data_IF_324476999663
#
_entry.id   IF_324476999663
#
_cell.length_a   1.000
_cell.length_b   1.000
_cell.length_c   1.000
_cell.angle_alpha   90.00
_cell.angle_beta   90.00
_cell.angle_gamma   90.00
#
_symmetry.space_group_name_H-M   'P 1'
#
loop_
_entity.id
_entity.type
_entity.pdbx_description
1 polymer ?
#
# COMPACT_ATOMS: atom_id res chain seq x y z
N UNK A 1 -31.84 5.15 -21.13
CA UNK A 1 -33.00 4.95 -21.03
C UNK A 1 -33.40 4.13 -22.42
N UNK A 2 -32.68 4.85 -23.68
CA UNK A 2 -33.50 3.71 -24.75
C UNK A 2 -32.67 2.45 -24.87
N UNK A 3 -31.85 2.14 -24.32
CA UNK A 3 -30.62 0.58 -24.36
C UNK A 3 -31.95 -0.15 -23.63
N UNK A 4 -32.50 -0.26 -22.49
CA UNK A 4 -33.40 -0.73 -21.62
C UNK A 4 -34.58 -1.13 -22.21
N UNK A 5 -35.21 0.42 -23.13
CA UNK A 5 -36.76 -0.25 -23.78
C UNK A 5 -36.61 -1.22 -25.01
N UNK A 6 -35.28 -1.30 -25.47
CA UNK A 6 -35.16 -1.93 -26.71
C UNK A 6 -35.00 -3.52 -25.95
N UNK A 7 -34.26 -3.85 -24.90
CA UNK A 7 -34.15 -5.06 -24.57
C UNK A 7 -35.20 -5.71 -24.32
N UNK A 8 -36.40 -4.87 -23.35
CA UNK A 8 -37.73 -4.98 -23.20
C UNK A 8 -38.51 -5.95 -24.22
N UNK A 9 -38.40 -4.65 -25.05
CA UNK A 9 -38.92 -4.56 -26.56
C UNK A 9 -38.66 -6.21 -27.01
N UNK A 10 -37.37 -6.46 -27.41
CA UNK A 10 -36.84 -7.65 -27.98
C UNK A 10 -37.31 -8.86 -27.04
N UNK A 11 -37.42 -8.94 -25.72
CA UNK A 11 -37.63 -9.74 -25.01
C UNK A 11 -39.35 -10.20 -24.94
N UNK A 12 -39.76 -9.41 -25.18
CA UNK A 12 -41.26 -9.09 -25.41
C UNK A 12 -41.73 -10.13 -26.69
N UNK A 13 -41.10 -9.68 -27.82
CA UNK A 13 -40.78 -9.86 -29.24
C UNK A 13 -40.56 -11.94 -29.37
N UNK A 14 -39.46 -12.12 -28.40
CA UNK A 14 -39.00 -13.46 -28.27
C UNK A 14 -39.88 -14.44 -27.46
N UNK A 15 -40.45 -13.82 -26.72
CA UNK A 15 -41.72 -14.34 -25.61
C UNK A 15 -42.89 -14.54 -26.31
N UNK A 16 -42.99 -13.93 -27.40
CA UNK A 16 -44.17 -14.02 -27.88
C UNK A 16 -44.73 -14.84 -29.32
N UNK A 17 -43.37 -14.93 -29.97
CA UNK A 17 -42.62 -15.78 -30.94
C UNK A 17 -42.79 -17.49 -30.74
N UNK A 18 -42.38 -17.06 -29.28
CA UNK A 18 -42.31 -18.79 -28.13
C UNK A 18 -43.52 -19.32 -28.14
N UNK A 19 -44.36 -18.63 -27.40
CA UNK A 19 -46.01 -18.85 -27.33
C UNK A 19 -46.54 -19.49 -28.98
N UNK A 20 -46.18 -18.45 -29.97
CA UNK A 20 -47.04 -18.98 -31.29
C UNK A 20 -46.55 -20.34 -31.82
N UNK A 21 -45.32 -20.10 -31.89
CA UNK A 21 -44.79 -21.60 -32.25
C UNK A 21 -45.28 -22.50 -31.18
N UNK A 22 -45.42 -22.56 -30.03
CA UNK A 22 -45.71 -23.82 -29.50
C UNK A 22 -47.36 -23.99 -29.69
N UNK A 23 -47.95 -23.13 -29.93
CA UNK A 23 -49.37 -23.15 -29.86
C UNK A 23 -49.42 -23.68 -31.30
N UNK A 24 -49.14 -23.68 -32.42
CA UNK A 24 -49.45 -23.79 -34.10
C UNK A 24 -49.12 -25.04 -34.14
N UNK A 25 -47.68 -25.05 -33.70
CA UNK A 25 -46.63 -26.42 -34.70
C UNK A 25 -46.83 -27.18 -32.96
N UNK A 26 -46.28 -27.19 -32.15
CA UNK A 26 -46.44 -28.23 -31.28
C UNK A 26 -47.99 -28.94 -30.50
N UNK A 27 -49.02 -28.44 -30.55
CA UNK A 27 -49.77 -28.46 -30.25
C UNK A 27 -50.77 -29.59 -31.32
N UNK A 28 -50.48 -29.43 -32.62
CA UNK A 28 -50.68 -29.78 -33.63
C UNK A 28 -50.13 -31.38 -33.64
N UNK A 29 -48.93 -31.70 -33.58
CA UNK A 29 -48.04 -32.45 -33.92
C UNK A 29 -47.38 -33.90 -32.61
N UNK A 30 -47.72 -32.41 -31.59
CA UNK A 30 -47.54 -33.71 -30.27
C UNK A 30 -48.80 -34.21 -29.30
N UNK A 31 -49.02 -35.72 -29.03
CA UNK A 31 -50.49 -36.05 -28.59
C UNK A 31 -49.92 -35.35 -26.51
N UNK A 32 -51.03 -34.74 -26.44
CA UNK A 32 -50.84 -34.40 -24.86
C UNK A 32 -49.58 -35.29 -23.70
N UNK A 33 -49.97 -36.52 -24.21
CA UNK A 33 -48.79 -37.78 -23.88
C UNK A 33 -47.80 -37.17 -24.20
N UNK A 34 -47.18 -36.47 -25.09
CA UNK A 34 -45.61 -36.34 -24.86
C UNK A 34 -45.81 -34.78 -24.51
N UNK A 35 -46.48 -34.10 -24.64
CA UNK A 35 -46.53 -32.76 -23.99
C UNK A 35 -45.92 -32.70 -22.15
N UNK A 36 -46.92 -34.33 -21.50
CA UNK A 36 -46.60 -34.03 -20.19
C UNK A 36 -45.44 -34.40 -20.16
N UNK A 37 -44.97 -35.57 -20.86
CA UNK A 37 -43.47 -36.49 -20.42
C UNK A 37 -42.29 -35.06 -21.18
N UNK A 38 -42.40 -34.35 -22.31
CA UNK A 38 -41.61 -33.04 -22.19
C UNK A 38 -41.50 -32.77 -20.74
N UNK A 39 -43.09 -31.85 -20.73
CA UNK A 39 -43.19 -31.11 -19.25
C UNK A 39 -42.22 -31.31 -18.12
N UNK A 40 -42.39 -32.96 -17.66
CA UNK A 40 -41.65 -33.28 -16.77
C UNK A 40 -40.08 -32.99 -16.42
N UNK A 41 -39.65 -33.88 -18.23
CA UNK A 41 -38.66 -33.38 -18.30
C UNK A 41 -37.79 -32.16 -17.70
N UNK A 42 -38.30 -31.03 -18.42
CA UNK A 42 -38.08 -29.84 -18.25
C UNK A 42 -38.25 -29.27 -16.79
N UNK A 43 -39.39 -29.43 -16.25
CA UNK A 43 -39.27 -29.39 -15.03
C UNK A 43 -38.13 -30.35 -14.19
N UNK A 44 -38.36 -31.24 -14.71
CA UNK A 44 -36.58 -32.11 -13.97
C UNK A 44 -35.58 -31.55 -14.31
N UNK A 45 -35.37 -31.37 -15.20
CA UNK A 45 -33.92 -30.44 -15.83
C UNK A 45 -33.93 -28.74 -15.35
N UNK A 46 -34.87 -28.26 -14.96
CA UNK A 46 -34.72 -26.82 -15.26
C UNK A 46 -34.27 -26.47 -13.53
N UNK A 47 -33.83 -27.20 -12.23
CA UNK A 47 -33.32 -27.15 -11.12
C UNK A 47 -32.06 -27.17 -10.98
N UNK A 48 -31.64 -28.38 -12.19
CA UNK A 48 -30.13 -28.43 -12.13
C UNK A 48 -29.59 -27.62 -12.96
N UNK A 49 -29.84 -26.75 -13.75
CA UNK A 49 -29.77 -25.75 -14.85
C UNK A 49 -29.62 -24.38 -13.78
N UNK A 50 -30.75 -24.32 -12.94
CA UNK A 50 -30.36 -23.38 -11.70
C UNK A 50 -29.40 -23.26 -10.69
N UNK A 51 -29.39 -24.61 -10.57
CA UNK A 51 -28.46 -25.07 -9.35
C UNK A 51 -26.85 -24.74 -10.23
N UNK A 52 -26.79 -25.18 -11.24
CA UNK A 52 -25.25 -25.52 -12.17
C UNK A 52 -24.81 -23.98 -12.21
N UNK A 53 -26.38 -22.95 -12.57
CA UNK A 53 -25.65 -21.36 -12.81
C UNK A 53 -25.35 -21.03 -11.79
N UNK A 54 -25.72 -21.11 -10.33
CA UNK A 54 -25.96 -20.19 -9.07
C UNK A 54 -24.19 -20.37 -8.79
N UNK A 55 -24.34 -21.79 -8.74
CA UNK A 55 -22.97 -22.93 -8.30
C UNK A 55 -21.72 -21.87 -8.96
N UNK A 56 -21.96 -21.78 -10.37
CA UNK A 56 -21.11 -21.29 -11.48
C UNK A 56 -20.78 -19.69 -10.75
N UNK A 57 -21.76 -19.12 -10.45
CA UNK A 57 -21.61 -17.54 -10.09
C UNK A 57 -21.14 -17.39 -8.82
N UNK A 58 -21.46 -18.27 -8.18
CA UNK A 58 -20.78 -18.37 -6.75
C UNK A 58 -19.20 -18.46 -7.03
N UNK A 59 -18.91 -19.12 -7.86
CA UNK A 59 -17.34 -19.72 -7.61
C UNK A 59 -16.82 -18.09 -8.54
N UNK A 60 -17.32 -17.78 -9.50
CA UNK A 60 -16.80 -16.85 -10.43
C UNK A 60 -16.26 -15.59 -9.39
N UNK A 61 -17.47 -15.35 -8.83
CA UNK A 61 -17.65 -13.91 -7.52
C UNK A 61 -16.56 -14.53 -6.51
N UNK A 62 -16.32 -15.50 -6.11
CA UNK A 62 -14.96 -16.35 -5.18
C UNK A 62 -13.74 -15.98 -5.84
N UNK A 63 -13.97 -16.05 -6.71
CA UNK A 63 -12.33 -15.99 -7.56
C UNK A 63 -12.09 -14.67 -7.94
N UNK A 64 -12.94 -14.12 -8.10
CA UNK A 64 -12.93 -12.58 -8.61
C UNK A 64 -12.30 -11.84 -7.05
N UNK A 65 -13.13 -12.35 -5.73
CA UNK A 65 -13.16 -11.58 -4.61
C UNK A 65 -11.61 -12.02 -4.37
N UNK A 66 -10.75 -13.43 -4.55
CA UNK A 66 -9.59 -13.56 -4.57
C UNK A 66 -8.50 -12.63 -5.07
N UNK A 67 -8.98 -12.65 -6.33
CA UNK A 67 -8.36 -11.93 -7.49
C UNK A 67 -7.88 -10.70 -6.70
N UNK A 68 -8.90 -10.12 -6.74
CA UNK A 68 -8.81 -8.42 -5.94
C UNK A 68 -8.10 -8.07 -4.46
N UNK A 69 -8.40 -9.54 -3.57
CA UNK A 69 -7.58 -9.48 -2.58
C UNK A 69 -6.03 -9.32 -2.89
N UNK A 70 -5.86 -10.48 -3.78
CA UNK A 70 -4.02 -10.32 -4.05
C UNK A 70 -3.68 -9.32 -4.19
N UNK A 71 -4.15 -8.75 -5.47
CA UNK A 71 -3.81 -7.48 -6.02
C UNK A 71 -3.73 -6.30 -4.55
N UNK A 72 -4.57 -6.31 -3.72
CA UNK A 72 -4.32 -5.82 -2.40
C UNK A 72 -3.01 -5.86 -1.62
N UNK A 73 -3.09 -7.30 -1.31
CA UNK A 73 -1.92 -7.85 -0.72
C UNK A 73 -0.80 -7.47 -1.65
N UNK A 74 -0.65 -7.49 -2.64
CA UNK A 74 0.50 -7.08 -3.34
C UNK A 74 0.97 -5.75 -3.63
N UNK A 75 0.06 -4.70 -3.22
CA UNK A 75 0.47 -3.37 -3.44
C UNK A 75 0.60 -3.32 -2.27
N UNK A 76 0.38 -4.10 -1.00
CA UNK A 76 0.89 -3.57 0.39
C UNK A 76 2.54 -3.96 0.50
N UNK A 77 2.45 -5.08 -0.11
CA UNK A 77 3.91 -6.11 -0.14
C UNK A 77 4.88 -5.01 0.03
N UNK A 78 4.53 -4.46 -1.55
CA UNK A 78 5.35 -3.80 -2.81
C UNK A 78 5.73 -2.32 -1.64
N UNK A 79 4.59 -1.21 -0.79
CA UNK A 79 4.80 -0.04 -0.77
C UNK A 79 5.54 -0.40 1.04
N UNK A 80 5.53 -1.45 1.63
CA UNK A 80 6.35 -2.01 2.66
C UNK A 80 8.02 -2.55 2.26
N UNK A 81 8.18 -3.04 1.21
CA UNK A 81 9.21 -2.91 0.33
C UNK A 81 9.91 -1.89 0.49
N UNK A 82 9.37 -0.68 -0.41
CA UNK A 82 9.91 0.28 -0.58
C UNK A 82 10.50 1.19 0.86
N UNK A 83 9.39 1.01 1.21
CA UNK A 83 10.12 1.42 3.57
C UNK A 83 10.78 1.06 4.18
N UNK A 84 10.94 -0.73 3.91
CA UNK A 84 11.95 -1.17 4.18
C UNK A 84 13.35 -0.96 3.64
N UNK A 85 13.35 -0.89 2.15
CA UNK A 85 14.55 -0.51 1.44
C UNK A 85 15.07 0.99 2.54
N UNK A 86 14.05 2.04 2.25
CA UNK A 86 14.88 3.13 2.81
C UNK A 86 14.96 3.46 4.07
N UNK A 87 14.34 2.38 4.87
CA UNK A 87 14.51 2.33 6.55
C UNK A 87 16.32 1.67 6.48
N UNK A 88 16.47 0.89 5.64
CA UNK A 88 17.93 -0.09 5.54
C UNK A 88 19.07 0.72 4.81
N UNK A 89 19.04 1.58 3.83
CA UNK A 89 19.54 2.89 3.57
C UNK A 89 19.68 3.73 4.83
N UNK A 90 19.22 4.37 5.54
CA UNK A 90 19.51 4.82 6.72
C UNK A 90 19.99 4.21 8.03
N UNK A 91 19.38 2.90 8.32
CA UNK A 91 20.01 1.89 9.62
C UNK A 91 21.81 1.79 9.29
N UNK A 92 22.44 2.18 8.42
CA UNK A 92 24.14 1.81 8.02
C UNK A 92 24.53 2.44 9.29
N UNK A 93 25.02 2.19 10.10
CA UNK A 93 25.93 2.47 11.71
C UNK A 93 27.05 2.92 10.35
N UNK A 94 27.82 3.96 10.19
CA UNK A 94 28.53 4.50 9.97
C UNK A 94 29.67 5.18 11.20
N UNK A 95 30.92 4.40 11.01
CA UNK A 95 31.87 4.30 12.49
C UNK A 95 32.63 5.41 11.66
N UNK A 96 32.76 6.71 11.77
CA UNK A 96 34.16 7.71 11.75
C UNK A 96 34.52 8.07 12.98
N UNK A 97 36.65 8.02 12.52
CA UNK A 97 37.52 8.58 13.48
C UNK A 97 37.18 10.17 13.49
N UNK A 98 36.56 10.89 14.37
CA UNK A 98 36.81 12.35 14.67
C UNK A 98 38.42 12.99 15.40
N UNK A 99 39.20 13.17 14.72
CA UNK A 99 40.37 13.95 15.18
C UNK A 99 40.20 15.05 15.83
N UNK A 100 40.50 15.61 16.94
CA UNK A 100 40.62 16.68 17.86
C UNK A 100 42.42 17.53 17.22
N UNK A 101 41.64 18.75 17.68
CA UNK A 101 43.32 19.55 17.22
C UNK A 101 44.37 19.18 17.74
N UNK A 102 44.39 18.65 18.95
CA UNK A 102 45.67 18.00 19.94
C UNK A 102 45.97 16.78 19.74
N UNK A 103 44.66 15.89 19.16
CA UNK A 103 45.11 14.69 19.04
C UNK A 103 46.15 13.41 18.09
N UNK A 104 47.12 12.81 18.48
CA UNK A 104 47.78 12.13 17.93
C UNK A 104 46.78 11.44 16.57
N UNK A 105 47.09 11.25 15.59
CA UNK A 105 46.76 10.48 14.39
C UNK A 105 46.30 8.62 14.70
N UNK A 106 46.20 8.89 15.65
CA UNK A 106 45.72 7.30 16.16
C UNK A 106 44.38 7.15 17.45
N UNK A 107 44.46 8.77 18.31
CA UNK A 107 43.65 8.86 19.22
C UNK A 107 42.19 9.28 18.71
N UNK A 108 41.35 8.95 18.11
CA UNK A 108 40.58 9.69 17.69
C UNK A 108 39.10 9.05 18.54
N UNK A 109 38.10 9.61 18.68
CA UNK A 109 37.04 8.63 19.42
C UNK A 109 35.94 7.73 17.91
N UNK A 110 35.49 6.85 17.92
CA UNK A 110 34.77 6.26 16.79
C UNK A 110 32.82 7.60 17.42
N UNK A 111 32.63 7.55 16.28
CA UNK A 111 31.03 8.16 16.61
C UNK A 111 30.75 7.55 15.22
N UNK A 112 29.17 7.36 15.69
CA UNK A 112 28.30 7.11 14.20
C UNK A 112 27.49 8.21 13.98
N UNK A 113 26.83 8.15 12.70
CA UNK A 113 26.39 8.69 12.20
C UNK A 113 24.82 8.52 11.15
N UNK A 114 23.91 9.00 10.78
CA UNK A 114 23.17 8.66 10.06
C UNK A 114 23.86 9.22 8.63
N UNK A 115 23.92 10.29 8.30
CA UNK A 115 24.43 10.84 7.06
C UNK A 115 25.88 11.34 6.53
N UNK A 116 26.39 11.42 5.62
CA UNK A 116 28.46 11.60 5.84
C UNK A 116 28.38 12.88 4.47
N UNK A 117 27.54 13.56 3.60
CA UNK A 117 27.37 14.11 3.30
C UNK A 117 25.43 15.49 2.81
N UNK A 118 25.92 16.11 2.93
CA UNK A 118 24.69 17.00 2.21
C UNK A 118 23.92 16.69 0.92
N UNK A 119 24.21 15.63 0.09
CA UNK A 119 23.56 15.12 -0.72
C UNK A 119 23.17 13.74 -0.23
N UNK A 120 23.76 12.97 0.33
CA UNK A 120 23.09 11.81 1.08
C UNK A 120 21.55 12.11 1.99
N UNK A 121 21.98 13.34 2.53
CA UNK A 121 20.88 13.75 3.14
C UNK A 121 19.83 14.25 2.46
N UNK A 122 19.89 15.11 1.47
CA UNK A 122 19.14 15.40 -0.18
C UNK A 122 18.22 14.37 -0.24
N UNK A 123 18.87 13.06 -0.94
CA UNK A 123 18.63 11.70 -1.58
C UNK A 123 17.72 11.50 -0.41
N UNK A 124 18.21 11.03 0.90
CA UNK A 124 16.75 10.79 2.05
C UNK A 124 15.82 11.63 2.13
N UNK A 125 15.58 12.88 2.03
CA UNK A 125 14.50 13.69 2.30
C UNK A 125 13.79 13.50 0.93
N UNK A 126 14.49 13.88 -0.05
CA UNK A 126 13.85 12.99 -1.29
C UNK A 126 13.13 11.84 -1.58
N UNK A 127 13.38 10.59 -0.90
CA UNK A 127 13.14 9.55 -0.76
C UNK A 127 12.23 9.62 -0.15
N UNK A 128 11.99 10.33 1.08
CA UNK A 128 10.84 9.80 2.11
C UNK A 128 9.77 10.70 1.65
N UNK A 129 9.93 11.42 1.13
CA UNK A 129 9.17 12.35 0.46
C UNK A 129 8.08 11.50 -0.58
N UNK A 130 8.88 10.78 -0.97
CA UNK A 130 8.41 9.59 -2.27
C UNK A 130 7.65 8.93 -1.52
N UNK A 131 7.98 8.28 -0.40
CA UNK A 131 7.44 7.44 0.14
C UNK A 131 5.68 7.71 0.47
N UNK A 132 5.32 9.00 0.58
CA UNK A 132 4.21 9.42 1.02
C UNK A 132 3.21 8.97 0.00
N UNK A 133 3.68 8.72 -1.27
CA UNK A 133 2.74 7.91 -2.23
C UNK A 133 2.00 6.70 -1.77
N UNK A 134 2.77 5.91 -1.05
CA UNK A 134 2.65 4.65 -0.66
C UNK A 134 1.86 4.91 1.30
N UNK A 135 1.85 6.03 1.16
CA UNK A 135 0.98 6.55 2.88
C UNK A 135 -0.30 5.95 2.89
N UNK A 136 -0.90 5.43 1.95
CA UNK A 136 -2.41 4.91 2.40
C UNK A 136 -2.17 2.98 2.36
N UNK A 137 -1.38 2.93 1.69
CA UNK A 137 -0.95 1.24 2.32
C UNK A 137 -0.30 0.86 3.51
N UNK A 138 -0.14 2.07 4.30
CA UNK A 138 0.96 1.72 5.52
C UNK A 138 -0.30 1.61 7.34
N UNK A 139 0.21 0.91 8.16
CA UNK A 139 -0.66 1.23 8.83
C UNK A 139 -0.29 2.43 9.98
N UNK A 140 -1.54 2.94 10.54
CA UNK A 140 -1.23 4.03 11.29
C UNK A 140 -0.03 4.73 12.21
N UNK A 141 0.53 3.48 12.80
CA UNK A 141 1.86 3.56 13.49
C UNK A 141 2.65 3.59 12.81
N UNK A 142 3.17 3.04 11.46
CA UNK A 142 3.87 3.13 10.34
C UNK A 142 3.81 4.82 9.68
N UNK A 143 2.88 5.05 9.72
CA UNK A 143 2.91 6.60 9.24
C UNK A 143 3.45 7.79 10.13
N UNK A 144 3.05 7.27 11.30
CA UNK A 144 3.30 8.18 12.29
C UNK A 144 5.16 7.86 12.56
N UNK A 145 5.77 6.95 12.70
CA UNK A 145 7.20 6.32 12.88
C UNK A 145 8.00 6.87 11.65
N UNK A 146 7.30 7.09 10.74
CA UNK A 146 7.43 7.82 9.42
C UNK A 146 7.38 9.32 9.38
N UNK A 147 6.53 10.15 9.74
CA UNK A 147 6.90 11.07 10.12
C UNK A 147 7.48 11.70 11.07
N UNK A 148 7.99 11.63 11.89
CA UNK A 148 9.00 11.43 12.76
C UNK A 148 10.16 11.27 12.05
N UNK A 149 10.56 10.39 11.27
CA UNK A 149 12.13 10.14 10.60
C UNK A 149 11.70 11.40 9.82
N UNK A 150 11.11 11.79 8.82
CA UNK A 150 10.91 12.97 7.98
C UNK A 150 11.22 14.35 8.42
N UNK A 151 10.56 14.53 10.18
CA UNK A 151 10.85 15.69 10.67
C UNK A 151 11.80 15.86 11.59
N UNK A 152 12.60 14.64 11.57
CA UNK A 152 14.48 15.01 11.97
C UNK A 152 15.17 14.87 10.80
N UNK A 153 15.16 14.73 9.32
CA UNK A 153 16.01 14.49 8.26
C UNK A 153 15.42 16.23 7.88
N UNK A 154 14.02 16.55 8.30
CA UNK A 154 13.84 18.25 7.52
C UNK A 154 14.60 19.39 8.99
N UNK A 155 14.75 18.40 10.28
CA UNK A 155 15.43 19.56 11.08
C UNK A 155 16.70 19.55 10.85
N UNK A 156 17.34 18.55 10.00
CA UNK A 156 19.00 18.06 9.91
C UNK A 156 19.52 19.13 8.48
N UNK A 157 18.41 18.90 7.52
CA UNK A 157 18.01 20.14 6.19
C UNK A 157 18.04 22.00 6.99
N UNK A 158 17.28 21.98 8.09
CA UNK A 158 17.03 23.09 8.63
C UNK A 158 18.23 23.39 8.66
N UNK A 159 18.90 22.97 9.86
CA UNK A 159 19.99 23.18 10.78
C UNK A 159 21.45 23.66 9.74
N UNK A 160 21.51 22.34 9.15
CA UNK A 160 22.59 22.89 7.28
C UNK A 160 22.39 24.63 6.51
N UNK A 161 21.04 24.53 6.67
CA UNK A 161 20.96 25.93 5.49
C UNK A 161 20.69 27.20 6.17
N UNK A 162 20.64 26.73 7.35
CA UNK A 162 20.22 28.65 8.49
C UNK A 162 20.68 27.74 9.98
N UNK A 163 21.75 27.32 10.08
CA UNK A 163 22.50 27.20 11.12
C UNK A 163 22.34 28.43 12.72
N UNK A 164 20.63 28.42 13.12
CA UNK A 164 20.69 28.80 14.60
C UNK A 164 21.28 28.80 15.54
N UNK A 165 22.73 29.69 15.62
CA UNK A 165 23.53 29.92 16.37
C UNK A 165 22.95 29.66 17.64
N UNK A 166 23.54 28.77 18.33
CA UNK A 166 24.20 28.54 19.43
C UNK A 166 24.72 27.18 20.28
N UNK A 167 24.53 26.19 19.03
CA UNK A 167 24.80 24.86 19.72
C UNK A 167 25.74 24.33 18.47
N UNK A 168 26.19 25.31 17.83
CA UNK A 168 28.04 24.36 16.59
C UNK A 168 28.93 24.76 17.07
N UNK A 169 29.13 25.84 17.87
CA UNK A 169 30.82 26.14 18.07
C UNK A 169 31.27 25.88 19.32
N UNK A 170 31.40 24.44 19.16
CA UNK A 170 32.14 23.71 20.50
C UNK A 170 33.58 22.49 19.74
N UNK A 171 34.56 22.85 19.73
CA UNK A 171 35.26 22.37 19.91
C UNK A 171 35.74 21.70 18.83
N UNK A 172 36.09 21.09 17.94
CA UNK A 172 36.86 20.12 17.06
C UNK A 172 36.43 20.54 15.41
N UNK A 173 37.43 20.26 15.06
CA UNK A 173 37.40 20.34 13.46
C UNK A 173 37.77 21.49 12.69
N UNK A 174 39.02 21.04 12.20
CA UNK A 174 39.40 22.37 10.53
C UNK A 174 39.44 21.19 9.11
N UNK A 175 38.40 21.23 8.45
CA UNK A 175 38.93 21.45 7.06
C UNK A 175 37.75 21.09 5.88
N UNK A 176 37.14 22.04 5.40
CA UNK A 176 36.09 22.15 4.03
C UNK A 176 34.67 22.13 5.19
N UNK A 177 33.99 23.50 5.06
CA UNK A 177 32.94 24.02 5.74
C UNK A 177 31.49 23.12 5.66
N UNK A 178 31.41 22.39 4.55
CA UNK A 178 29.88 21.58 3.87
C UNK A 178 30.40 20.20 4.31
N UNK A 179 30.72 19.84 4.38
CA UNK A 179 30.86 18.21 4.49
C UNK A 179 30.78 18.03 6.15
N UNK A 180 31.69 18.53 6.93
CA UNK A 180 31.79 18.92 8.25
C UNK A 180 30.38 19.40 9.11
N UNK A 181 29.82 20.24 8.21
CA UNK A 181 28.28 20.59 8.82
C UNK A 181 27.73 19.30 8.50
N UNK A 182 27.06 18.47 7.59
CA UNK A 182 26.65 17.66 7.27
C UNK A 182 26.79 16.53 8.68
N UNK A 183 28.03 16.16 8.81
CA UNK A 183 29.14 14.82 9.59
C UNK A 183 28.13 15.51 10.70
N UNK A 184 28.14 16.45 11.82
CA UNK A 184 28.09 16.95 12.94
C UNK A 184 26.28 16.77 12.96
N UNK A 185 25.61 17.29 11.72
CA UNK A 185 24.22 17.41 12.71
C UNK A 185 24.10 15.71 12.24
N UNK A 186 24.46 14.99 11.44
CA UNK A 186 24.58 13.59 11.25
C UNK A 186 24.66 12.76 12.48
N UNK A 187 25.81 13.28 12.96
CA UNK A 187 25.82 12.38 14.50
C UNK A 187 24.88 12.68 15.65
N UNK A 188 24.46 14.07 15.47
CA UNK A 188 23.45 14.56 17.00
C UNK A 188 22.13 14.28 16.43
N UNK A 189 21.70 13.70 15.36
CA UNK A 189 20.39 12.76 15.19
C UNK A 189 20.09 11.48 14.76
N UNK A 190 21.65 10.93 15.02
CA UNK A 190 21.97 9.42 15.04
C UNK A 190 20.68 8.87 15.88
N UNK A 191 21.02 9.04 17.29
CA UNK A 191 20.17 7.94 18.43
C UNK A 191 18.71 8.63 18.33
N UNK A 192 18.11 9.55 17.63
CA UNK A 192 16.69 9.69 17.42
C UNK A 192 16.62 8.79 16.39
N UNK A 193 17.33 9.26 15.24
CA UNK A 193 16.84 7.97 14.05
C UNK A 193 16.81 6.55 14.17
N UNK A 194 18.20 6.05 14.76
CA UNK A 194 18.35 5.13 15.11
C UNK A 194 16.90 3.86 16.05
N UNK A 195 16.37 5.05 17.00
CA UNK A 195 14.88 5.09 17.46
C UNK A 195 14.07 4.65 16.90
N UNK A 196 13.96 5.33 16.02
CA UNK A 196 12.62 5.88 14.59
C UNK A 196 12.43 4.16 13.96
N UNK A 197 13.60 4.16 13.69
CA UNK A 197 14.19 3.22 12.65
C UNK A 197 13.53 1.86 13.56
N UNK A 198 14.25 1.98 14.48
CA UNK A 198 13.97 0.43 15.27
C UNK A 198 12.10 0.43 15.64
N UNK A 199 11.92 1.49 15.91
CA UNK A 199 10.42 0.99 16.07
C UNK A 199 9.29 0.47 15.18
N UNK A 200 9.80 1.52 13.98
CA UNK A 200 9.09 0.68 12.47
C UNK A 200 9.52 -0.17 12.03
N UNK A 201 10.82 -0.78 12.30
CA UNK A 201 11.21 -2.40 12.15
C UNK A 201 10.19 -2.92 13.00
N UNK A 202 9.89 -3.07 14.61
CA UNK A 202 9.35 -3.72 14.82
C UNK A 202 7.54 -3.48 14.25
N UNK A 203 7.07 -2.72 14.33
CA UNK A 203 5.61 -2.65 13.23
C UNK A 203 5.61 -2.99 12.40
N UNK A 204 6.14 -2.80 11.30
CA UNK A 204 6.51 -3.84 9.97
C UNK A 204 6.35 -5.01 10.43
N UNK A 205 7.37 -5.44 10.83
CA UNK A 205 7.05 -6.76 11.32
C UNK A 205 5.72 -7.61 11.77
N UNK A 206 4.78 -6.67 12.49
CA UNK A 206 3.93 -7.05 13.41
C UNK A 206 2.83 -7.29 11.83
N UNK A 207 2.78 -6.26 10.69
CA UNK A 207 2.00 -5.67 9.96
C UNK A 207 2.05 -7.10 8.96
N UNK A 208 3.15 -7.45 8.41
CA UNK A 208 3.49 -8.42 7.58
C UNK A 208 3.17 -10.11 8.42
N UNK A 209 2.78 -10.41 9.49
CA UNK A 209 1.99 -11.27 10.11
C UNK A 209 0.17 -10.85 9.99
N UNK A 210 -0.06 -9.96 9.82
CA UNK A 210 -1.45 -9.19 8.94
C UNK A 210 -1.45 -8.80 8.03
N UNK A 211 -0.39 -9.30 6.53
CA UNK A 211 -0.81 -8.52 5.91
C UNK A 211 -2.01 -9.41 4.83
N UNK A 212 -2.32 -10.67 5.49
CA UNK A 212 -3.66 -11.49 4.45
C UNK A 212 -4.93 -11.11 5.00
N UNK A 213 -4.87 -10.09 6.09
CA UNK A 213 -6.06 -9.41 6.42
C UNK A 213 -6.20 -8.38 6.00
N UNK A 214 -7.15 -8.46 4.75
CA UNK A 214 -7.22 -7.10 3.69
C UNK A 214 -8.30 -6.74 4.06
N UNK A 215 -9.58 -7.69 4.75
CA UNK A 215 -10.81 -7.01 5.26
C UNK A 215 -10.16 -5.77 6.72
N UNK A 216 -9.91 -6.22 7.82
CA UNK A 216 -9.31 -5.47 8.49
C UNK A 216 -8.79 -4.37 7.70
N UNK A 217 -7.93 -4.36 7.27
CA UNK A 217 -7.05 -3.25 6.57
C UNK A 217 -7.98 -1.85 5.70
N UNK A 218 -8.87 -2.78 5.03
CA UNK A 218 -9.80 -2.00 4.19
C UNK A 218 -11.12 -1.39 5.26
N UNK A 219 -11.49 -2.01 6.17
CA UNK A 219 -12.14 -1.07 7.23
C UNK A 219 -11.25 -0.04 7.85
N UNK A 220 -10.30 0.06 8.36
CA UNK A 220 -9.62 0.69 8.85
C UNK A 220 -9.19 1.88 7.49
N UNK A 221 -8.71 1.92 6.84
CA UNK A 221 -8.86 2.88 5.92
C UNK A 221 -10.14 3.65 5.78
N UNK A 222 -11.26 2.73 5.77
CA UNK A 222 -12.46 3.37 5.48
C UNK A 222 -13.13 4.05 6.70
N UNK A 223 -12.41 4.08 7.56
CA UNK A 223 -12.91 4.47 9.11
C UNK A 223 -12.61 5.95 9.02
N UNK A 224 -12.07 6.65 8.24
CA UNK A 224 -11.78 7.69 8.34
C UNK A 224 -12.78 8.54 7.64
N UNK A 225 -12.74 9.76 8.89
CA UNK A 225 -14.48 10.90 8.51
C UNK A 225 -14.26 11.71 6.85
N UNK A 226 -14.99 11.30 6.35
CA UNK A 226 -15.36 12.18 4.91
C UNK A 226 -14.63 13.72 4.88
N UNK A 227 -13.93 14.21 5.90
CA UNK A 227 -13.69 15.68 5.53
C UNK A 227 -12.26 15.79 4.36
N UNK A 228 -11.34 15.11 3.80
CA UNK A 228 -10.49 15.24 3.00
C UNK A 228 -10.72 14.37 1.41
N UNK A 229 -12.22 14.52 1.30
CA UNK A 229 -12.32 14.97 -0.32
C UNK A 229 -12.74 15.84 -0.72
N UNK A 230 -11.58 17.13 -0.97
CA UNK A 230 -11.67 18.00 -1.28
C UNK A 230 -10.21 18.72 -1.42
N UNK A 231 -10.22 18.31 -2.76
CA UNK A 231 -8.50 18.65 -3.38
C UNK A 231 -8.22 17.85 -4.47
#
# INVERSE_FOLDING_TARGET
MKKYLIGILIGLITSSLGIFVYQNFIIQILTYADLEIITKLLTGVAPFIAAFGAYYMWQTNRDYKNDHYEKIIDKRLNAYEKLCTFIGELDVEKRMLIHGKDTKLDDGKPYLQCFDTNEELHISLKTCLSLNKYRYWFSNTVKMHLDNINKIIAECCTDLNAPTGSAFRSKYIDKDSNSLDSISVGCSCFENMHKEIHLINIVISNDYKRIDDVKLFLDNVSSKPENDRSE
#
